data_IF_436896723024
#
_entry.id   IF_436896723024
#
_cell.length_a   1.000
_cell.length_b   1.000
_cell.length_c   1.000
_cell.angle_alpha   90.00
_cell.angle_beta   90.00
_cell.angle_gamma   90.00
#
_symmetry.space_group_name_H-M   'P 1'
#
loop_
_entity.id
_entity.type
_entity.pdbx_description
1 polymer ?
#
# COMPACT_ATOMS: atom_id res chain seq x y z
N UNK A 1 -40.11 -39.85 -22.71
CA UNK A 1 -40.65 -38.81 -22.22
C UNK A 1 -40.52 -39.85 -20.62
N UNK A 2 -39.99 -39.83 -19.59
CA UNK A 2 -40.30 -40.50 -18.67
C UNK A 2 -39.58 -39.62 -17.28
N UNK A 3 -39.55 -39.57 -16.14
CA UNK A 3 -39.98 -38.36 -15.19
C UNK A 3 -38.72 -39.00 -14.52
N UNK A 4 -37.91 -38.47 -13.78
CA UNK A 4 -37.51 -38.51 -12.19
C UNK A 4 -36.59 -36.98 -11.74
N UNK A 5 -37.20 -36.41 -10.75
CA UNK A 5 -37.27 -35.54 -9.67
C UNK A 5 -37.17 -36.33 -8.90
N UNK A 6 -36.11 -35.20 -7.86
CA UNK A 6 -34.67 -35.54 -6.97
C UNK A 6 -34.96 -36.17 -5.58
N UNK A 7 -34.10 -37.01 -5.74
CA UNK A 7 -33.14 -37.16 -4.26
C UNK A 7 -32.67 -36.30 -3.32
N UNK A 8 -33.14 -35.65 -2.73
CA UNK A 8 -32.79 -34.62 -1.38
C UNK A 8 -31.86 -36.25 -0.23
N UNK A 9 -30.85 -35.81 0.24
CA UNK A 9 -29.97 -35.48 1.54
C UNK A 9 -28.73 -35.03 1.49
N UNK A 10 -28.88 -33.64 2.39
CA UNK A 10 -29.34 -33.78 3.72
C UNK A 10 -27.73 -33.59 4.55
N UNK A 11 -27.25 -32.72 4.04
CA UNK A 11 -25.94 -32.06 5.00
C UNK A 11 -25.72 -31.05 4.85
N UNK A 12 -26.46 -30.07 5.87
CA UNK A 12 -25.85 -28.96 6.37
C UNK A 12 -24.88 -28.70 7.30
N UNK A 13 -23.74 -28.48 6.61
CA UNK A 13 -22.81 -28.28 7.74
C UNK A 13 -22.44 -26.47 7.09
N UNK A 14 -23.07 -26.05 7.72
CA UNK A 14 -22.73 -24.54 7.36
C UNK A 14 -21.60 -24.02 8.45
N UNK A 15 -20.59 -24.01 7.97
CA UNK A 15 -19.22 -23.88 8.38
C UNK A 15 -19.66 -22.32 8.18
N UNK A 16 -19.38 -21.89 9.61
CA UNK A 16 -19.79 -20.31 10.00
C UNK A 16 -18.26 -19.60 9.92
N UNK A 17 -17.92 -19.80 8.57
CA UNK A 17 -16.47 -18.84 7.95
C UNK A 17 -16.56 -17.55 8.48
N UNK A 18 -17.42 -17.29 9.75
CA UNK A 18 -16.80 -15.96 9.72
C UNK A 18 -15.36 -16.13 10.68
N UNK A 19 -14.82 -16.03 10.42
CA UNK A 19 -13.35 -15.89 10.97
C UNK A 19 -13.53 -14.29 10.86
N UNK A 20 -13.79 -14.06 12.61
CA UNK A 20 -13.39 -12.89 13.19
C UNK A 20 -12.79 -11.76 12.53
N UNK A 21 -13.36 -10.63 11.70
CA UNK A 21 -12.41 -9.58 11.88
C UNK A 21 -11.84 -9.41 13.10
N UNK A 22 -10.92 -9.36 13.25
CA UNK A 22 -9.87 -9.01 14.69
C UNK A 22 -10.49 -7.79 15.30
N UNK A 23 -10.82 -8.13 16.46
CA UNK A 23 -11.27 -6.96 17.70
C UNK A 23 -10.10 -5.42 17.92
N UNK A 24 -9.32 -5.96 16.49
CA UNK A 24 -7.97 -4.44 16.93
C UNK A 24 -7.11 -4.72 15.68
N UNK A 25 -6.58 -3.59 15.67
CA UNK A 25 -5.79 -2.65 14.36
C UNK A 25 -4.46 -4.01 14.22
N UNK A 26 -4.37 -3.84 13.54
CA UNK A 26 -3.06 -4.66 12.63
C UNK A 26 -1.72 -4.14 11.62
N UNK A 27 -0.84 -4.84 11.54
CA UNK A 27 -0.01 -4.20 10.38
C UNK A 27 0.47 -5.27 10.02
N UNK A 28 -0.05 -5.25 8.66
CA UNK A 28 0.72 -6.32 7.18
C UNK A 28 1.54 -5.50 6.78
N UNK A 29 2.77 -6.06 6.63
CA UNK A 29 3.93 -5.83 5.67
C UNK A 29 3.62 -6.75 4.56
N UNK A 30 2.84 -5.34 3.60
CA UNK A 30 3.01 -5.67 1.84
C UNK A 30 4.51 -6.13 1.35
N UNK A 31 5.65 -5.43 1.51
CA UNK A 31 6.68 -5.86 1.21
C UNK A 31 7.64 -5.14 2.20
N UNK A 32 8.67 -5.48 1.97
CA UNK A 32 10.52 -5.76 2.36
C UNK A 32 11.47 -5.87 1.89
N UNK A 33 11.29 -5.58 0.67
CA UNK A 33 12.26 -5.34 -0.16
C UNK A 33 13.07 -3.98 -0.25
N UNK A 34 13.93 -4.12 -0.81
CA UNK A 34 14.51 -2.44 -1.76
C UNK A 34 13.84 -2.31 -2.82
N UNK A 35 14.57 -1.23 -3.49
CA UNK A 35 13.97 -0.54 -4.72
C UNK A 35 13.95 -1.18 -5.94
N UNK A 36 14.64 -2.63 -5.92
CA UNK A 36 14.54 -3.64 -7.09
C UNK A 36 13.90 -5.05 -7.01
N UNK A 37 13.22 -4.91 -5.51
CA UNK A 37 12.50 -6.06 -4.89
C UNK A 37 13.61 -7.18 -5.06
N UNK A 38 13.04 -8.65 -4.49
CA UNK A 38 13.95 -9.77 -4.26
C UNK A 38 12.86 -11.10 -5.01
N UNK A 39 13.52 -11.33 -6.09
CA UNK A 39 14.74 -11.75 -6.34
C UNK A 39 14.79 -9.98 -7.36
N UNK A 40 16.43 -9.97 -7.64
CA UNK A 40 16.71 -9.11 -8.58
C UNK A 40 16.74 -10.06 -9.69
N UNK A 41 15.96 -9.21 -10.81
CA UNK A 41 16.06 -10.13 -12.40
C UNK A 41 17.38 -10.30 -12.76
N UNK A 42 18.38 -9.41 -12.99
CA UNK A 42 19.86 -9.79 -13.00
C UNK A 42 20.37 -10.36 -12.68
N UNK A 43 20.16 -10.81 -11.68
CA UNK A 43 20.96 -11.93 -10.99
C UNK A 43 20.57 -13.33 -11.25
N UNK A 44 19.15 -13.60 -11.94
CA UNK A 44 18.41 -14.91 -12.44
C UNK A 44 19.10 -14.57 -13.76
N UNK A 45 18.91 -13.80 -14.75
CA UNK A 45 19.22 -14.00 -16.09
C UNK A 45 20.54 -13.82 -16.46
N UNK A 46 21.38 -13.55 -15.43
CA UNK A 46 22.93 -13.08 -15.55
C UNK A 46 23.66 -13.49 -14.18
N UNK A 47 23.73 -14.73 -13.80
CA UNK A 47 23.92 -15.60 -12.45
C UNK A 47 25.34 -15.23 -12.60
N UNK A 48 25.82 -14.49 -11.39
CA UNK A 48 27.83 -14.29 -11.05
C UNK A 48 27.91 -15.78 -10.32
N UNK A 49 29.05 -16.02 -10.41
CA UNK A 49 29.81 -17.61 -10.17
C UNK A 49 30.66 -17.22 -8.71
N UNK A 50 30.15 -17.42 -7.70
CA UNK A 50 29.09 -18.33 -7.47
C UNK A 50 27.71 -17.63 -7.68
N UNK A 51 26.44 -18.17 -7.99
CA UNK A 51 25.06 -17.33 -8.05
C UNK A 51 24.98 -16.07 -6.66
N UNK A 52 23.84 -15.58 -6.75
CA UNK A 52 23.26 -15.32 -6.33
C UNK A 52 22.68 -16.06 -4.74
N UNK A 53 22.81 -16.29 -3.70
CA UNK A 53 22.64 -17.08 -2.76
C UNK A 53 20.75 -16.81 -2.66
N UNK A 54 20.56 -15.43 -2.30
CA UNK A 54 19.27 -15.26 -1.69
C UNK A 54 18.37 -14.93 -2.83
N UNK A 55 18.84 -14.80 -3.96
CA UNK A 55 17.97 -14.02 -5.69
C UNK A 55 17.87 -16.12 -5.84
N UNK A 56 19.07 -16.89 -5.64
CA UNK A 56 18.66 -17.71 -6.14
C UNK A 56 17.20 -18.93 -5.17
N UNK A 57 17.13 -18.59 -4.00
CA UNK A 57 16.60 -19.10 -2.78
C UNK A 57 15.30 -18.26 -2.63
N UNK A 58 14.96 -16.92 -3.16
CA UNK A 58 13.87 -17.05 -3.20
C UNK A 58 12.98 -17.03 -4.55
N UNK A 59 12.96 -17.96 -5.42
CA UNK A 59 12.52 -19.28 -6.10
C UNK A 59 12.21 -20.34 -5.86
N UNK A 60 12.38 -21.31 -4.51
CA UNK A 60 12.90 -22.73 -4.26
C UNK A 60 11.74 -23.02 -3.49
N UNK A 61 10.71 -22.21 -3.16
CA UNK A 61 9.35 -22.22 -2.85
C UNK A 61 8.62 -20.94 -2.97
N UNK A 62 6.89 -21.48 -3.49
CA UNK A 62 6.48 -20.18 -3.27
C UNK A 62 6.22 -18.64 -2.76
N UNK A 63 6.34 -17.93 -3.35
CA UNK A 63 6.62 -16.50 -2.92
C UNK A 63 5.55 -16.12 -1.67
N UNK A 64 4.44 -16.45 -1.73
CA UNK A 64 3.84 -16.01 -0.09
C UNK A 64 4.36 -16.81 1.18
N UNK A 65 4.76 -18.06 0.67
CA UNK A 65 5.85 -18.65 1.83
C UNK A 65 7.69 -18.88 2.03
N UNK A 66 7.86 -17.83 1.17
CA UNK A 66 9.03 -17.45 0.72
C UNK A 66 9.50 -15.92 1.40
N UNK A 67 10.45 -15.86 3.09
CA UNK A 67 10.65 -14.87 3.47
C UNK A 67 11.88 -14.39 2.44
N UNK A 68 12.23 -14.88 1.08
CA UNK A 68 13.14 -14.59 0.77
C UNK A 68 12.56 -13.42 -0.92
N UNK A 69 11.56 -13.79 -1.20
CA UNK A 69 11.20 -13.30 -2.18
C UNK A 69 9.90 -12.00 -1.22
N UNK A 70 10.49 -10.49 -2.42
CA UNK A 70 9.99 -9.90 -1.75
C UNK A 70 9.61 -8.63 -2.14
N UNK A 71 8.59 -8.03 -2.36
CA UNK A 71 8.01 -7.14 -2.98
C UNK A 71 8.76 -5.89 -2.41
N UNK A 72 8.31 -4.59 -3.63
CA UNK A 72 9.01 -3.14 -2.93
C UNK A 72 8.23 -2.84 -1.48
N UNK A 73 8.95 -2.12 -0.60
CA UNK A 73 8.83 -1.98 1.08
C UNK A 73 7.39 -0.83 0.53
N UNK A 74 6.49 -1.05 1.53
CA UNK A 74 5.31 -1.32 1.61
C UNK A 74 4.46 -1.26 3.07
N UNK A 75 3.73 -0.99 3.71
CA UNK A 75 2.94 -1.04 4.89
C UNK A 75 1.33 -0.84 5.04
N UNK A 76 0.41 -1.94 5.08
CA UNK A 76 -0.65 -1.72 5.40
C UNK A 76 -1.44 -1.52 6.70
N UNK A 77 -1.88 -0.75 7.36
CA UNK A 77 -2.54 -0.34 8.70
C UNK A 77 -3.91 -0.63 8.14
N UNK A 78 -4.28 -2.08 8.76
CA UNK A 78 -5.88 -2.22 9.12
C UNK A 78 -5.82 -1.63 10.58
N UNK A 79 -6.52 -0.57 10.70
CA UNK A 79 -6.67 0.65 11.58
C UNK A 79 -8.29 0.05 12.14
N UNK A 80 -8.63 -0.49 13.61
CA UNK A 80 -9.92 -0.88 13.86
C UNK A 80 -9.70 0.74 15.06
N UNK A 81 -11.37 1.63 14.84
CA UNK A 81 -11.16 2.66 15.77
C UNK A 81 -12.40 2.15 16.91
N UNK A 82 -12.67 3.15 17.58
CA UNK A 82 -13.43 2.62 19.02
C UNK A 82 -14.85 2.44 19.01
N UNK A 83 -15.57 2.58 17.61
CA UNK A 83 -16.58 1.82 17.66
C UNK A 83 -16.79 0.61 16.74
N UNK A 84 -14.83 0.07 16.51
CA UNK A 84 -15.24 -1.18 15.59
C UNK A 84 -14.89 -1.11 14.29
N UNK A 85 -15.18 0.11 13.87
CA UNK A 85 -15.03 0.09 12.30
C UNK A 85 -13.49 0.34 11.76
N UNK A 86 -13.47 -0.61 10.88
CA UNK A 86 -11.97 -0.70 10.16
C UNK A 86 -11.80 -0.01 9.41
N UNK A 87 -10.85 0.19 9.06
CA UNK A 87 -10.03 1.85 8.07
C UNK A 87 -8.88 1.24 7.38
N UNK A 88 -8.23 0.76 6.36
CA UNK A 88 -7.29 0.22 5.65
C UNK A 88 -6.20 1.74 5.12
N UNK A 89 -5.26 1.70 5.88
CA UNK A 89 -4.37 2.70 5.25
C UNK A 89 -3.24 2.02 4.98
N UNK A 90 -2.61 2.26 3.61
CA UNK A 90 -1.33 1.85 3.08
C UNK A 90 -0.33 2.93 2.92
N UNK A 91 1.17 2.71 3.25
CA UNK A 91 2.15 3.45 3.14
C UNK A 91 2.79 2.98 2.32
N UNK A 92 3.24 4.01 1.52
CA UNK A 92 3.58 3.37 -0.10
C UNK A 92 3.05 2.62 -1.03
N UNK A 93 2.68 2.80 -2.13
CA UNK A 93 2.37 1.96 -3.36
C UNK A 93 3.25 1.57 -4.68
N UNK A 94 4.28 1.47 -4.36
CA UNK A 94 5.26 0.61 -5.35
C UNK A 94 5.12 0.12 -6.43
N UNK A 95 6.00 -0.46 -7.59
CA UNK A 95 6.01 -0.73 -8.88
C UNK A 95 5.21 -2.57 -8.62
N UNK A 96 5.57 -2.60 -7.60
CA UNK A 96 4.91 -4.50 -6.86
C UNK A 96 3.38 -4.42 -6.35
N UNK A 97 2.97 -3.09 -6.38
CA UNK A 97 1.68 -3.28 -5.68
C UNK A 97 0.70 -4.10 -6.34
N UNK A 98 0.41 -4.30 -7.19
CA UNK A 98 -0.81 -5.85 -7.63
C UNK A 98 -0.39 -6.78 -7.28
N UNK A 99 0.55 -7.45 -7.04
CA UNK A 99 1.15 -8.54 -6.49
C UNK A 99 1.05 -8.32 -5.09
N UNK A 100 1.21 -7.27 -4.55
CA UNK A 100 0.95 -7.21 -3.35
C UNK A 100 -0.72 -7.60 -2.54
N UNK A 101 -1.56 -6.70 -3.60
CA UNK A 101 -2.66 -7.06 -3.52
C UNK A 101 -2.94 -8.45 -4.15
N UNK A 102 -2.86 -9.16 -4.97
CA UNK A 102 -3.14 -10.27 -5.48
C UNK A 102 -2.41 -11.14 -4.30
N UNK A 103 -1.28 -11.51 -3.43
CA UNK A 103 -1.07 -11.98 -2.03
C UNK A 103 -2.01 -11.39 -0.88
N UNK A 104 -1.38 -10.46 -0.17
CA UNK A 104 -2.02 -9.69 1.02
C UNK A 104 -3.04 -9.79 1.02
N UNK A 105 -4.01 -8.98 0.59
CA UNK A 105 -4.87 -8.85 0.05
C UNK A 105 -6.04 -9.48 0.26
N UNK A 106 -6.00 -10.51 -0.45
CA UNK A 106 -6.62 -11.99 -0.72
C UNK A 106 -6.78 -12.80 0.67
N UNK A 107 -5.64 -12.73 1.30
CA UNK A 107 -5.04 -13.90 2.24
C UNK A 107 -5.58 -13.26 3.53
N UNK A 108 -5.06 -12.13 3.81
CA UNK A 108 -6.04 -11.23 4.81
C UNK A 108 -7.38 -10.67 4.50
N UNK A 109 -8.19 -10.96 3.33
CA UNK A 109 -9.48 -10.51 3.19
C UNK A 109 -9.73 -8.68 3.41
N UNK A 110 -8.81 -7.99 2.51
CA UNK A 110 -8.61 -6.76 2.67
C UNK A 110 -9.71 -6.16 1.88
N UNK A 111 -10.64 -5.59 2.08
CA UNK A 111 -11.82 -5.03 1.03
C UNK A 111 -11.81 -4.12 -0.08
N UNK A 112 -10.67 -2.98 0.58
CA UNK A 112 -10.33 -1.55 0.05
C UNK A 112 -9.79 -1.00 0.64
N UNK A 113 -8.69 0.18 0.32
CA UNK A 113 -8.31 1.04 0.78
C UNK A 113 -8.74 2.55 1.13
N UNK A 114 -8.83 2.74 2.28
CA UNK A 114 -9.23 4.19 2.62
C UNK A 114 -8.40 5.13 2.25
N UNK A 115 -7.42 5.61 3.12
CA UNK A 115 -6.54 6.23 2.57
C UNK A 115 -5.00 5.44 1.82
N UNK A 116 -4.23 6.52 1.45
CA UNK A 116 -2.96 6.21 0.64
C UNK A 116 -1.68 7.65 1.28
N UNK A 117 -0.65 6.93 2.03
CA UNK A 117 0.27 8.08 2.73
C UNK A 117 1.66 7.16 2.20
N UNK A 118 2.19 8.35 1.50
CA UNK A 118 3.46 8.60 0.40
C UNK A 118 4.45 9.12 1.42
N UNK A 119 5.65 8.57 1.40
CA UNK A 119 6.81 8.49 1.83
C UNK A 119 8.01 9.44 1.42
N UNK A 120 8.07 9.20 -0.15
CA UNK A 120 8.95 9.62 -1.15
C UNK A 120 8.16 9.20 -2.30
N UNK A 121 9.09 10.42 -3.39
CA UNK A 121 8.55 10.10 -5.19
C UNK A 121 9.27 9.09 -5.67
N UNK A 122 9.52 8.26 -5.38
CA UNK A 122 10.87 7.01 -5.96
C UNK A 122 9.61 6.14 -6.78
N UNK A 123 10.61 5.44 -7.77
CA UNK A 123 9.64 4.64 -8.32
C UNK A 123 9.03 3.33 -7.50
N UNK A 124 9.99 3.15 -6.56
CA UNK A 124 9.98 1.69 -5.60
C UNK A 124 8.52 2.03 -4.40
N UNK A 125 8.33 3.58 -4.41
CA UNK A 125 6.91 4.01 -3.41
C UNK A 125 5.69 4.34 -4.54
N UNK A 126 6.01 5.26 -5.60
CA UNK A 126 4.86 5.33 -6.05
C UNK A 126 4.33 4.80 -7.34
N UNK A 127 5.08 4.16 -8.30
CA UNK A 127 4.61 3.34 -9.60
C UNK A 127 3.65 2.54 -9.24
N UNK A 128 3.16 2.21 -8.34
CA UNK A 128 1.76 1.33 -7.89
C UNK A 128 0.30 2.49 -8.02
N UNK A 129 0.74 3.58 -7.76
CA UNK A 129 -0.63 4.59 -8.34
C UNK A 129 -1.67 4.43 -9.39
N UNK A 130 -1.17 3.87 -10.74
CA UNK A 130 -2.05 3.57 -11.35
C UNK A 130 -3.01 2.43 -11.38
N UNK A 131 -2.81 1.17 -10.22
CA UNK A 131 -3.06 0.30 -10.20
C UNK A 131 -4.33 0.16 -9.20
N UNK A 132 -4.55 1.52 -8.68
CA UNK A 132 -4.72 1.80 -7.27
C UNK A 132 -6.54 1.64 -7.36
N UNK A 133 -7.00 1.97 -8.59
CA UNK A 133 -8.42 1.56 -9.09
C UNK A 133 -8.81 0.47 -8.89
N UNK A 134 -8.02 -0.69 -8.52
CA UNK A 134 -8.55 -2.05 -8.24
C UNK A 134 -8.98 -1.97 -6.83
N UNK A 135 -8.22 -1.19 -5.78
CA UNK A 135 -8.77 -1.05 -4.27
C UNK A 135 -9.81 0.13 -4.23
N UNK A 136 -10.23 0.84 -4.80
CA UNK A 136 -11.23 1.69 -4.74
C UNK A 136 -12.67 0.93 -5.14
N UNK A 137 -13.58 1.32 -4.09
CA UNK A 137 -15.08 1.02 -4.37
C UNK A 137 -15.19 0.69 -6.40
N UNK A 138 -16.03 0.19 -6.46
CA UNK A 138 -16.95 -0.05 -8.00
C UNK A 138 -17.68 0.49 -8.00
N UNK A 139 -17.81 1.70 -9.24
CA UNK A 139 -18.87 2.16 -9.63
C UNK A 139 -19.01 1.95 -11.01
N UNK A 140 -20.36 1.92 -11.74
CA UNK A 140 -20.28 1.73 -13.15
C UNK A 140 -20.77 2.71 -13.98
N UNK A 141 -20.21 3.87 -12.94
CA UNK A 141 -20.53 5.31 -13.61
C UNK A 141 -19.29 6.07 -12.95
N UNK A 142 -18.33 5.50 -12.61
CA UNK A 142 -17.22 6.17 -11.63
C UNK A 142 -17.19 7.09 -10.63
N UNK A 143 -18.48 7.06 -10.22
CA UNK A 143 -18.93 8.17 -9.42
C UNK A 143 -19.10 7.55 -7.85
N UNK A 144 -17.44 7.72 -7.22
CA UNK A 144 -17.08 7.42 -5.77
C UNK A 144 -16.24 8.63 -5.33
N UNK A 145 -16.16 8.62 -3.76
CA UNK A 145 -15.63 9.34 -3.17
C UNK A 145 -13.97 8.81 -3.49
N UNK A 146 -13.24 10.01 -3.48
CA UNK A 146 -11.73 9.85 -4.51
C UNK A 146 -11.11 9.48 -2.88
N UNK A 147 -10.08 8.53 -3.39
CA UNK A 147 -9.44 7.62 -2.60
C UNK A 147 -8.21 9.00 -2.06
N UNK A 148 -8.30 9.68 -0.85
CA UNK A 148 -7.02 10.35 0.09
C UNK A 148 -5.62 9.88 -0.23
N UNK A 149 -4.93 10.84 -0.59
CA UNK A 149 -3.68 9.91 -0.74
C UNK A 149 -2.85 11.89 -0.23
N UNK A 150 -1.70 11.03 1.02
CA UNK A 150 -1.17 12.41 1.54
C UNK A 150 -0.14 12.40 1.22
N UNK A 151 1.20 13.25 1.21
CA UNK A 151 2.06 13.68 0.27
C UNK A 151 2.76 14.77 0.52
N UNK A 152 4.25 15.04 0.50
CA UNK A 152 4.84 16.54 0.58
C UNK A 152 4.58 17.23 -0.99
N UNK A 153 4.86 18.71 -0.93
CA UNK A 153 4.11 19.12 -1.99
C UNK A 153 5.69 18.41 -3.14
N UNK A 154 6.55 18.37 -2.25
CA UNK A 154 7.87 18.16 -3.58
C UNK A 154 7.44 16.61 -3.96
N UNK A 155 6.87 15.68 -3.43
CA UNK A 155 6.64 14.75 -3.81
C UNK A 155 5.81 15.01 -4.83
N UNK A 156 4.21 15.52 -4.70
CA UNK A 156 3.31 16.02 -5.45
C UNK A 156 3.79 16.76 -6.67
N UNK A 157 4.83 17.65 -6.82
CA UNK A 157 5.30 17.95 -7.89
C UNK A 157 5.93 17.04 -8.77
N UNK A 158 6.13 16.06 -8.26
CA UNK A 158 6.90 14.73 -9.24
C UNK A 158 6.04 13.91 -9.74
N UNK A 159 5.00 13.84 -8.62
CA UNK A 159 3.99 12.86 -9.30
C UNK A 159 3.28 13.31 -10.34
N UNK A 160 2.97 14.70 -10.57
CA UNK A 160 2.11 15.64 -11.32
C UNK A 160 2.58 15.15 -12.66
N UNK A 161 4.25 15.40 -12.51
CA UNK A 161 5.07 15.56 -13.80
C UNK A 161 5.26 13.88 -14.16
N UNK A 162 5.07 12.64 -13.42
CA UNK A 162 4.84 11.36 -13.78
C UNK A 162 3.50 11.06 -14.05
N UNK A 163 2.83 11.15 -13.29
CA UNK A 163 0.98 10.60 -13.73
C UNK A 163 0.15 12.41 -13.75
N UNK A 164 0.31 12.88 -14.71
CA UNK A 164 -0.57 13.90 -15.36
C UNK A 164 -2.11 13.45 -15.91
N UNK A 165 -2.52 12.46 -15.53
CA UNK A 165 -3.08 11.56 -16.18
C UNK A 165 -4.09 11.79 -14.79
N UNK A 166 -3.36 11.41 -13.60
CA UNK A 166 -4.29 10.99 -12.25
C UNK A 166 -4.48 12.40 -11.63
N UNK A 167 -3.55 13.65 -11.39
CA UNK A 167 -3.83 14.54 -11.09
C UNK A 167 -4.92 16.01 -12.43
N UNK A 168 -4.67 15.99 -13.35
CA UNK A 168 -5.84 16.76 -14.22
C UNK A 168 -6.94 15.73 -14.33
N UNK A 169 -8.09 16.63 -13.24
CA UNK A 169 -9.31 16.61 -13.32
C UNK A 169 -10.11 16.96 -14.13
N UNK A 170 -9.61 18.45 -15.06
CA UNK A 170 -10.74 18.94 -16.35
C UNK A 170 -10.28 17.99 -17.45
N UNK A 171 -11.25 17.15 -17.85
CA UNK A 171 -11.90 17.07 -19.24
C UNK A 171 -12.03 18.07 -19.84
N UNK A 172 -11.75 18.48 -21.21
CA UNK A 172 -12.12 19.33 -22.20
C UNK A 172 -13.46 19.31 -22.40
N UNK A 173 -14.14 20.18 -22.99
CA UNK A 173 -15.39 19.69 -23.09
C UNK A 173 -15.43 18.76 -24.37
N UNK A 174 -16.17 17.87 -24.24
CA UNK A 174 -16.48 16.52 -25.39
C UNK A 174 -15.39 15.68 -25.10
N UNK A 175 -14.90 15.41 -24.05
CA UNK A 175 -14.15 14.43 -23.92
C UNK A 175 -14.67 13.24 -22.95
N UNK A 176 -14.30 12.34 -23.59
CA UNK A 176 -15.08 10.97 -22.85
C UNK A 176 -14.62 11.21 -20.79
N UNK A 177 -15.05 10.39 -20.01
CA UNK A 177 -15.21 10.18 -19.01
C UNK A 177 -14.04 9.27 -18.90
N UNK A 178 -12.55 9.29 -18.65
CA UNK A 178 -11.64 8.78 -18.25
C UNK A 178 -12.09 7.73 -16.99
N UNK A 179 -11.75 6.86 -17.02
CA UNK A 179 -11.51 5.71 -16.44
C UNK A 179 -10.78 5.25 -15.57
N UNK A 180 -10.22 6.26 -15.16
CA UNK A 180 -8.80 6.61 -13.63
C UNK A 180 -9.32 6.43 -12.63
N UNK A 181 -8.30 6.15 -11.27
CA UNK A 181 -8.73 6.27 -9.87
C UNK A 181 -8.88 7.35 -9.86
N UNK A 182 -10.13 7.67 -8.84
CA UNK A 182 -10.23 8.73 -8.32
C UNK A 182 -9.68 9.38 -7.17
N UNK A 183 -8.48 10.81 -6.65
CA UNK A 183 -7.82 10.42 -6.17
C UNK A 183 -7.94 11.94 -5.81
N UNK A 184 -7.67 12.41 -4.52
CA UNK A 184 -7.68 13.58 -3.28
C UNK A 184 -6.51 13.80 -2.99
N UNK A 185 -5.75 15.14 -3.51
CA UNK A 185 -4.10 14.72 -3.32
C UNK A 185 -4.54 16.08 -1.96
N UNK A 186 -3.38 15.74 -1.03
CA UNK A 186 -3.42 16.42 0.81
C UNK A 186 -1.79 16.60 0.85
N UNK A 187 -1.39 17.91 0.79
CA UNK A 187 -0.29 18.33 0.85
C UNK A 187 -0.25 18.23 2.59
N UNK A 188 0.72 17.24 3.02
CA UNK A 188 1.36 17.28 4.48
C UNK A 188 2.62 18.04 4.81
N UNK A 189 3.01 18.67 5.67
CA UNK A 189 4.36 19.42 5.87
C UNK A 189 4.94 17.88 6.21
N UNK A 190 6.07 18.39 5.49
CA UNK A 190 7.53 17.59 6.64
C UNK A 190 7.86 18.05 7.68
N UNK A 191 7.24 18.14 8.97
CA UNK A 191 7.42 18.49 10.12
C UNK A 191 7.02 17.75 11.22
N UNK A 192 7.56 17.51 12.05
CA UNK A 192 7.13 16.71 13.25
C UNK A 192 5.55 17.36 13.95
N UNK A 193 5.74 18.69 14.21
CA UNK A 193 4.80 19.50 14.80
C UNK A 193 3.52 19.55 14.42
N UNK A 194 3.31 19.16 12.98
CA UNK A 194 2.43 18.89 12.13
C UNK A 194 1.88 17.96 11.71
N UNK A 195 0.98 16.75 12.64
CA UNK A 195 0.31 15.92 12.71
C UNK A 195 -0.89 16.09 11.84
N UNK A 196 -1.05 15.09 10.96
CA UNK A 196 -2.03 14.72 10.38
C UNK A 196 -3.29 13.43 10.67
N UNK A 197 -4.46 13.60 10.01
CA UNK A 197 -5.60 12.30 10.09
C UNK A 197 -5.99 11.75 9.01
N UNK A 198 -5.06 10.40 8.68
CA UNK A 198 -5.15 9.29 7.74
C UNK A 198 -6.65 8.59 7.95
N UNK A 199 -7.85 8.65 7.85
CA UNK A 199 -8.97 7.65 8.30
C UNK A 199 -9.05 7.34 9.43
N UNK A 200 -9.01 8.63 10.05
CA UNK A 200 -9.19 8.11 12.02
C UNK A 200 -8.06 7.90 12.42
N UNK A 201 -7.01 7.54 11.30
CA UNK A 201 -5.69 7.58 12.54
C UNK A 201 -4.63 8.72 12.27
N UNK A 202 -4.20 8.92 13.79
CA UNK A 202 -3.26 10.78 13.57
C UNK A 202 -1.87 9.72 13.33
N UNK A 203 -1.19 10.66 12.24
CA UNK A 203 0.22 10.65 11.70
C UNK A 203 1.10 11.92 12.03
N UNK A 204 1.97 11.48 12.67
CA UNK A 204 3.24 12.90 12.80
C UNK A 204 4.68 12.36 11.78
N UNK A 205 4.51 13.18 11.05
CA UNK A 205 5.92 13.23 10.03
C UNK A 205 6.97 13.22 10.63
N UNK A 206 7.83 11.98 10.22
CA UNK A 206 9.50 11.64 10.76
C UNK A 206 9.98 12.91 9.29
N UNK A 207 10.94 13.65 9.90
CA UNK A 207 11.28 13.89 8.26
C UNK A 207 13.06 13.48 8.77
N UNK A 208 13.36 12.31 7.36
CA UNK A 208 14.21 11.61 7.69
C UNK A 208 15.45 11.59 6.32
N UNK A 209 16.86 11.48 6.59
CA UNK A 209 17.86 11.68 5.30
C UNK A 209 17.57 10.39 4.55
N UNK A 210 17.83 10.46 3.32
CA UNK A 210 17.94 9.71 2.07
C UNK A 210 18.66 10.00 1.07
N UNK A 211 19.77 9.38 1.34
CA UNK A 211 21.48 9.96 1.02
C UNK A 211 21.91 11.22 1.50
N UNK A 212 22.49 12.19 0.83
CA UNK A 212 23.47 13.19 1.31
C UNK A 212 22.31 13.92 1.08
N UNK A 213 21.34 15.10 0.44
CA UNK A 213 21.02 15.94 0.39
C UNK A 213 19.47 16.14 -0.11
N UNK A 214 18.54 14.62 0.19
CA UNK A 214 17.39 14.04 0.20
C UNK A 214 16.70 14.21 1.61
N UNK A 215 15.46 14.61 1.29
CA UNK A 215 14.66 14.32 2.58
C UNK A 215 13.47 13.67 2.16
N UNK A 216 13.33 12.75 3.02
CA UNK A 216 11.81 11.74 2.52
C UNK A 216 11.21 11.62 4.20
N UNK A 217 9.93 10.63 4.43
CA UNK A 217 9.12 10.69 5.75
C UNK A 217 9.29 9.72 6.13
N UNK A 218 9.52 9.29 6.92
CA UNK A 218 9.17 7.85 8.22
C UNK A 218 7.53 8.73 8.73
N UNK A 219 7.10 7.93 9.49
CA UNK A 219 5.81 8.10 10.07
C UNK A 219 6.08 7.28 11.46
N UNK A 220 5.51 8.47 12.83
CA UNK A 220 5.37 7.82 13.77
C UNK A 220 3.23 7.88 14.27
N UNK A 221 2.84 6.84 14.70
CA UNK A 221 1.32 6.60 14.92
C UNK A 221 1.32 5.72 15.98
N UNK A 222 -0.15 5.71 16.26
CA UNK A 222 -0.78 4.91 17.31
C UNK A 222 -0.72 5.50 18.76
N UNK A 223 -1.78 5.02 19.57
CA UNK A 223 -2.17 5.68 20.55
C UNK A 223 -1.40 5.22 22.18
N UNK A 224 -2.01 3.44 22.24
CA UNK A 224 -1.51 2.70 23.34
C UNK A 224 0.09 2.09 22.85
N UNK A 225 -0.39 1.59 21.42
CA UNK A 225 0.99 0.95 20.84
C UNK A 225 1.69 2.24 20.29
N UNK A 226 2.69 2.86 20.52
CA UNK A 226 3.34 3.87 19.58
C UNK A 226 4.09 3.00 18.21
N UNK A 227 3.87 3.24 17.04
CA UNK A 227 4.86 2.51 16.07
C UNK A 227 5.78 4.07 15.47
N UNK A 228 6.67 3.45 15.50
CA UNK A 228 7.60 4.34 13.89
C UNK A 228 8.27 3.70 13.09
N UNK A 229 7.10 3.88 11.62
CA UNK A 229 7.61 3.17 10.44
C UNK A 229 8.50 3.79 9.20
N UNK A 230 9.81 4.00 9.23
CA UNK A 230 10.58 4.53 8.59
C UNK A 230 11.38 3.72 7.58
N UNK A 231 11.58 3.35 6.27
CA UNK A 231 11.60 2.53 5.09
C UNK A 231 13.04 2.94 4.68
N UNK A 232 12.86 4.57 3.99
CA UNK A 232 14.43 4.66 3.34
C UNK A 232 14.84 5.39 4.46
N UNK A 233 15.92 5.26 4.56
CA UNK A 233 17.33 6.09 5.66
C UNK A 233 18.54 6.15 5.61
N UNK A 234 19.06 7.39 5.62
CA UNK A 234 20.70 7.19 5.81
C UNK A 234 20.74 7.73 7.18
N UNK A 235 20.33 8.72 7.69
CA UNK A 235 20.61 9.53 8.57
C UNK A 235 19.20 10.08 9.23
N UNK A 236 19.10 10.34 10.46
CA UNK A 236 18.05 11.39 11.05
C UNK A 236 18.65 12.50 11.43
N UNK A 237 18.33 13.49 11.12
CA UNK A 237 18.73 14.93 11.28
C UNK A 237 18.00 15.52 12.38
N UNK A 238 19.19 16.33 13.50
CA UNK A 238 18.67 16.63 14.64
C UNK A 238 17.42 17.05 15.02
N UNK A 239 16.65 17.44 14.46
CA UNK A 239 15.17 17.44 14.89
C UNK A 239 14.34 17.04 14.82
N UNK A 240 14.82 15.38 14.00
CA UNK A 240 13.61 13.93 14.05
C UNK A 240 14.62 13.14 15.87
N UNK A 241 16.00 13.26 15.43
CA UNK A 241 16.72 12.68 16.73
C UNK A 241 16.23 12.82 18.16
N UNK A 242 15.94 14.13 18.16
CA UNK A 242 15.85 14.76 19.65
C UNK A 242 14.37 15.15 20.02
N UNK A 243 13.47 15.34 18.94
CA UNK A 243 11.91 15.56 18.88
C UNK A 243 10.87 14.51 19.76
#
# INVERSE_FOLDING_TARGET
MENQKPLQNGNNVAGDDRRRVGDGSALIFLGTGCSSAVPNAMCLIQPSDPPCHVCSQSLSIPPEHNPNYRCNTSLLIDYCSTNGMHNYIIIDVGKTFKEQVLRWFTFHKIPRIDSIVLTHEHADAVLGLDDIRVVQPHSPTNDIDPTAIYLTQYAMDSVAAKFPYLVQKKLREGQEVRRVAQLDWRIIEEDYDKPFVASGLKFVPLPVMHGEDYICLGFLFGEKSKVAYISDVSRFPSNTEYG
#
